data_IF_952889666802
#
_entry.id   IF_952889666802
#
_cell.length_a   1.000
_cell.length_b   1.000
_cell.length_c   1.000
_cell.angle_alpha   90.00
_cell.angle_beta   90.00
_cell.angle_gamma   90.00
#
_symmetry.space_group_name_H-M   'P 1'
#
loop_
_entity.id
_entity.type
_entity.pdbx_description
1 polymer ?
#
# COMPACT_ATOMS: atom_id res chain seq x y z
N UNK A 1 46.18 -19.59 3.62
CA UNK A 1 45.20 -19.60 2.12
C UNK A 1 44.01 -18.86 2.91
N UNK A 2 43.70 -18.03 2.63
CA UNK A 2 42.32 -17.24 3.31
C UNK A 2 41.29 -17.94 2.56
N UNK A 3 40.50 -18.07 3.05
CA UNK A 3 39.04 -19.08 3.11
C UNK A 3 38.24 -18.33 2.35
N UNK A 4 38.31 -18.76 1.06
CA UNK A 4 37.28 -17.90 -0.16
C UNK A 4 35.82 -18.23 0.35
N UNK A 5 34.95 -17.06 0.54
CA UNK A 5 33.50 -17.08 1.21
C UNK A 5 32.94 -17.27 -0.29
N UNK A 6 31.96 -18.32 -0.72
CA UNK A 6 30.93 -18.21 -1.20
C UNK A 6 29.84 -17.07 -1.85
N UNK A 7 29.38 -16.76 -2.94
CA UNK A 7 28.57 -15.67 -2.64
C UNK A 7 27.49 -15.34 -1.89
N UNK A 8 27.14 -14.42 -1.55
CA UNK A 8 26.29 -14.19 -0.02
C UNK A 8 24.51 -13.74 -0.51
N UNK A 9 24.74 -13.94 -2.57
CA UNK A 9 23.04 -14.31 -2.90
C UNK A 9 23.49 -14.96 -3.99
N UNK A 10 21.93 -15.69 -4.22
CA UNK A 10 22.31 -16.40 -6.21
C UNK A 10 22.26 -15.36 -7.09
N UNK A 11 23.35 -15.80 -8.25
CA UNK A 11 23.55 -15.53 -8.99
C UNK A 11 22.58 -14.35 -9.94
N UNK A 12 21.48 -14.93 -9.88
CA UNK A 12 19.60 -14.99 -10.16
C UNK A 12 18.90 -14.11 -9.32
N UNK A 13 19.79 -13.39 -8.03
CA UNK A 13 18.90 -12.40 -7.21
C UNK A 13 19.22 -11.18 -7.82
N UNK A 14 18.07 -10.86 -8.40
CA UNK A 14 17.85 -9.19 -9.34
C UNK A 14 16.39 -8.78 -8.83
N UNK A 15 16.94 -7.39 -8.39
CA UNK A 15 15.51 -6.40 -7.48
C UNK A 15 15.86 -5.43 -8.02
N UNK A 16 16.01 -5.17 -9.21
CA UNK A 16 16.64 -4.00 -10.18
C UNK A 16 14.39 -3.29 -10.20
N UNK A 17 13.61 -4.11 -10.26
CA UNK A 17 12.14 -3.71 -9.97
C UNK A 17 11.65 -3.06 -8.69
N UNK A 18 12.71 -3.07 -7.76
CA UNK A 18 11.83 -2.88 -6.10
C UNK A 18 12.79 -1.41 -5.79
N UNK A 19 11.68 -0.69 -5.90
CA UNK A 19 11.82 0.82 -6.20
C UNK A 19 12.65 1.65 -5.17
N UNK A 20 12.25 0.63 -3.64
CA UNK A 20 13.43 1.02 -2.52
C UNK A 20 14.21 -0.14 -1.80
N UNK A 21 15.06 0.34 -1.00
CA UNK A 21 16.33 -1.08 -0.22
C UNK A 21 15.38 -0.71 1.67
N UNK A 22 14.85 -2.07 1.76
CA UNK A 22 15.09 -1.55 3.03
C UNK A 22 16.09 -1.11 4.15
N UNK A 23 15.90 -0.44 5.11
CA UNK A 23 16.98 0.24 5.87
C UNK A 23 16.63 -0.05 7.28
N UNK A 24 17.04 -1.01 8.53
CA UNK A 24 16.80 -1.26 9.65
C UNK A 24 17.35 0.13 10.30
N UNK A 25 16.88 1.12 10.41
CA UNK A 25 17.18 2.72 10.81
C UNK A 25 17.95 2.31 12.52
N UNK A 26 17.35 1.11 13.25
CA UNK A 26 17.80 0.95 14.71
C UNK A 26 19.66 0.15 14.66
N UNK A 27 19.51 -0.23 13.82
CA UNK A 27 20.46 -1.27 13.55
C UNK A 27 21.79 -0.32 12.67
N UNK A 28 21.10 0.80 11.88
CA UNK A 28 22.29 1.17 11.28
C UNK A 28 22.39 2.11 12.19
N UNK A 29 21.63 2.84 12.90
CA UNK A 29 21.88 4.03 13.95
C UNK A 29 23.28 3.90 15.00
N UNK A 30 22.89 2.28 15.10
CA UNK A 30 23.82 1.82 16.45
C UNK A 30 25.04 0.77 16.44
N UNK A 31 25.15 0.74 14.65
CA UNK A 31 26.29 0.33 14.08
C UNK A 31 27.48 0.99 14.17
N UNK A 32 28.89 0.37 14.29
CA UNK A 32 30.07 0.74 14.83
C UNK A 32 30.69 1.59 13.32
N UNK A 33 30.15 1.52 12.11
CA UNK A 33 30.04 2.35 10.64
C UNK A 33 29.67 3.75 11.05
N UNK A 34 28.39 3.88 11.45
CA UNK A 34 27.22 4.88 11.77
C UNK A 34 27.79 5.30 12.90
N UNK A 35 28.69 5.20 13.79
CA UNK A 35 29.62 5.80 14.79
C UNK A 35 30.75 6.41 14.31
N UNK A 36 31.33 6.17 12.83
CA UNK A 36 32.79 6.33 12.79
C UNK A 36 32.25 7.56 11.76
N UNK A 37 31.40 7.66 11.04
CA UNK A 37 30.22 7.93 9.93
C UNK A 37 29.73 9.73 11.27
N UNK A 38 29.31 9.74 12.26
CA UNK A 38 29.31 10.65 13.19
C UNK A 38 30.31 11.69 13.35
N UNK A 39 31.77 11.42 13.16
CA UNK A 39 32.85 11.85 13.46
C UNK A 39 33.36 12.13 11.97
N UNK A 40 33.17 11.68 10.60
CA UNK A 40 33.22 11.83 9.30
C UNK A 40 32.30 11.33 8.35
N UNK A 41 31.02 12.38 8.69
CA UNK A 41 29.85 12.34 7.78
C UNK A 41 29.86 12.18 6.56
N UNK A 42 31.47 12.33 5.76
CA UNK A 42 31.19 12.06 3.66
C UNK A 42 31.46 10.60 4.15
N UNK A 43 31.60 9.30 5.15
CA UNK A 43 31.69 8.38 4.98
C UNK A 43 30.47 7.58 4.92
N UNK A 44 29.22 8.58 5.76
CA UNK A 44 28.09 7.67 5.69
C UNK A 44 27.32 8.04 4.03
N UNK A 45 27.97 9.48 3.55
CA UNK A 45 27.46 9.16 2.21
C UNK A 45 27.77 8.33 1.16
N UNK A 46 29.18 7.60 1.39
CA UNK A 46 29.96 7.15 0.51
C UNK A 46 28.98 5.13 0.83
N UNK A 47 29.09 4.95 2.13
CA UNK A 47 28.68 4.05 2.21
C UNK A 47 27.15 3.63 1.80
N UNK A 48 26.47 4.93 2.08
CA UNK A 48 24.80 4.34 1.92
C UNK A 48 24.77 4.33 -0.04
N UNK A 49 25.59 5.28 -0.63
CA UNK A 49 25.40 5.23 -1.91
C UNK A 49 25.86 3.97 -2.32
N UNK A 50 27.08 3.18 -2.12
CA UNK A 50 27.25 2.01 -2.48
C UNK A 50 26.04 0.60 -1.86
N UNK A 51 25.44 0.80 -0.66
CA UNK A 51 24.54 -0.44 -0.66
C UNK A 51 23.47 -0.30 -1.45
N UNK A 52 23.41 1.65 -2.22
CA UNK A 52 22.12 1.35 -2.64
C UNK A 52 22.73 0.59 -4.26
N UNK A 53 23.65 1.28 -4.35
CA UNK A 53 23.99 0.33 -6.18
C UNK A 53 24.30 -0.68 -5.86
N UNK A 54 24.50 -1.67 -4.95
CA UNK A 54 24.40 -3.27 -4.42
C UNK A 54 23.06 -3.95 -4.67
N UNK A 55 22.46 -2.72 -4.05
CA UNK A 55 20.89 -3.80 -3.56
C UNK A 55 20.27 -3.61 -5.33
N UNK A 56 20.81 -2.95 -6.25
CA UNK A 56 20.06 -2.83 -7.71
C UNK A 56 20.99 -3.60 -8.70
N UNK A 57 22.51 -4.09 -8.04
CA UNK A 57 23.22 -5.10 -8.66
C UNK A 57 22.84 -6.37 -9.05
N UNK A 58 23.42 -6.96 -9.67
CA UNK A 58 23.07 -8.47 -10.43
C UNK A 58 24.04 -9.26 -10.17
N UNK A 59 24.44 -10.12 -9.10
CA UNK A 59 23.49 -10.29 -7.85
C UNK A 59 23.16 -8.91 -6.66
N UNK A 60 22.02 -8.98 -6.33
CA UNK A 60 21.92 -8.19 -5.57
C UNK A 60 22.32 -8.57 -4.50
N UNK A 61 23.32 -7.52 -3.53
CA UNK A 61 23.71 -7.24 -2.63
C UNK A 61 25.72 -7.18 -2.88
N UNK A 62 25.53 -7.54 -3.67
CA UNK A 62 27.17 -7.26 -4.00
C UNK A 62 27.68 -5.98 -5.72
N UNK A 63 29.15 -5.96 -5.31
CA UNK A 63 29.65 -4.72 -6.45
C UNK A 63 30.81 -5.38 -6.59
N UNK A 64 31.22 -4.98 -8.18
CA UNK A 64 32.24 -5.74 -8.60
C UNK A 64 33.88 -5.03 -7.97
N UNK A 65 34.06 -5.83 -7.98
CA UNK A 65 36.10 -5.32 -6.96
C UNK A 65 36.59 -4.87 -8.28
N UNK A 66 36.44 -3.09 -8.71
CA UNK A 66 37.18 -2.51 -9.29
C UNK A 66 37.38 -1.53 -8.66
N UNK A 67 38.23 -0.41 -8.16
CA UNK A 67 38.15 0.65 -7.82
C UNK A 67 37.53 1.67 -8.29
N UNK A 68 37.70 2.05 -9.66
CA UNK A 68 37.13 3.09 -10.49
C UNK A 68 36.05 2.84 -10.40
N UNK A 69 35.09 1.50 -10.39
CA UNK A 69 33.83 1.47 -10.16
C UNK A 69 33.22 1.64 -8.93
N UNK A 70 33.99 1.12 -8.03
CA UNK A 70 33.62 1.38 -6.62
C UNK A 70 33.59 3.11 -6.37
N UNK A 71 34.29 4.00 -6.55
CA UNK A 71 34.71 5.55 -6.59
C UNK A 71 33.50 6.00 -7.28
N UNK A 72 32.80 5.24 -8.98
CA UNK A 72 32.11 6.03 -9.26
C UNK A 72 30.67 5.67 -8.27
N UNK A 73 30.64 4.46 -8.04
CA UNK A 73 29.44 4.28 -7.46
C UNK A 73 29.11 4.82 -5.79
N UNK A 74 30.48 4.94 -5.51
CA UNK A 74 30.49 6.16 -4.05
C UNK A 74 30.17 7.28 -4.39
N UNK A 75 30.12 7.71 -5.34
CA UNK A 75 30.25 9.20 -5.86
C UNK A 75 31.46 9.94 -5.11
N UNK A 76 32.54 9.28 -5.22
CA UNK A 76 33.85 9.36 -4.29
C UNK A 76 34.86 10.21 -5.92
N UNK A 77 35.05 11.37 -5.46
CA UNK A 77 36.53 11.43 -6.44
C UNK A 77 37.55 10.42 -6.64
N UNK A 78 37.76 9.73 -7.65
CA UNK A 78 38.95 9.17 -7.52
C UNK A 78 39.76 9.53 -7.32
N UNK A 79 40.74 10.51 -7.41
CA UNK A 79 41.72 10.82 -6.11
C UNK A 79 41.60 10.53 -4.94
N UNK A 80 40.41 10.97 -4.42
CA UNK A 80 39.95 10.67 -2.86
C UNK A 80 39.61 8.95 -2.26
N UNK A 81 39.44 8.17 -3.63
CA UNK A 81 38.78 6.73 -3.04
C UNK A 81 40.01 6.47 -2.19
N UNK A 82 41.61 5.97 -2.70
CA UNK A 82 42.32 5.32 -2.04
C UNK A 82 42.69 5.49 -0.52
N UNK A 83 41.86 7.00 -0.33
CA UNK A 83 42.23 7.41 1.50
C UNK A 83 40.98 6.84 2.46
N UNK A 84 39.86 7.00 1.51
CA UNK A 84 38.86 6.28 2.33
C UNK A 84 37.72 5.19 2.20
N UNK A 85 38.59 4.66 0.90
CA UNK A 85 38.14 3.01 0.80
C UNK A 85 38.08 2.07 2.01
N UNK A 86 39.32 1.69 2.68
CA UNK A 86 39.43 0.64 3.77
C UNK A 86 38.41 1.12 4.76
N UNK A 87 37.71 2.34 4.98
CA UNK A 87 36.85 2.83 5.62
C UNK A 87 35.44 2.78 5.87
N UNK A 88 35.34 3.08 4.16
CA UNK A 88 34.02 2.85 3.00
C UNK A 88 33.61 1.21 2.96
N UNK A 89 34.47 0.58 2.50
CA UNK A 89 34.21 -1.17 2.39
C UNK A 89 34.83 -2.14 3.36
N UNK A 90 34.39 -1.22 5.13
CA UNK A 90 34.55 -2.30 6.01
C UNK A 90 33.12 -3.18 5.94
N UNK A 91 33.79 -4.20 6.30
CA UNK A 91 32.73 -5.29 6.27
C UNK A 91 32.19 -5.81 5.21
N UNK A 92 32.83 -5.41 3.70
CA UNK A 92 32.31 -6.24 2.77
C UNK A 92 33.37 -7.45 2.78
N UNK A 93 33.03 -8.69 1.94
CA UNK A 93 33.37 -9.59 1.76
C UNK A 93 34.10 -10.00 0.12
N UNK A 94 34.43 -9.97 0.19
CA UNK A 94 35.36 -10.63 -1.00
C UNK A 94 34.97 -12.38 -1.37
N UNK A 95 34.19 -12.43 -2.62
CA UNK A 95 33.57 -13.70 -2.35
C UNK A 95 34.07 -14.71 -3.60
N UNK A 96 34.20 -15.90 -3.88
CA UNK A 96 34.69 -17.03 -4.81
C UNK A 96 34.45 -16.12 -6.05
N UNK A 97 33.25 -15.76 -6.70
CA UNK A 97 33.01 -15.07 -7.77
C UNK A 97 33.92 -13.80 -8.32
N UNK A 98 34.64 -13.37 -7.71
CA UNK A 98 35.37 -11.83 -7.40
C UNK A 98 34.84 -10.71 -7.07
N UNK A 99 33.10 -10.96 -6.50
CA UNK A 99 32.52 -9.74 -6.29
C UNK A 99 33.04 -9.23 -4.59
N UNK A 100 32.82 -8.39 -4.78
CA UNK A 100 32.74 -8.06 -2.97
C UNK A 100 30.93 -7.41 -2.49
N UNK A 101 30.83 -8.35 -1.61
CA UNK A 101 29.19 -8.33 -1.10
C UNK A 101 29.16 -7.79 0.42
N UNK A 102 27.99 -7.25 0.71
CA UNK A 102 27.73 -6.69 1.84
C UNK A 102 26.63 -7.53 2.52
N UNK A 103 27.01 -8.11 3.54
CA UNK A 103 26.33 -8.98 4.32
C UNK A 103 24.73 -8.38 4.96
N UNK A 104 24.87 -7.15 5.36
CA UNK A 104 23.81 -6.29 5.83
C UNK A 104 22.60 -6.16 4.27
N UNK A 105 23.22 -5.79 2.90
CA UNK A 105 22.85 -5.80 2.11
C UNK A 105 21.83 -7.07 1.53
N UNK A 106 22.81 -8.37 1.82
CA UNK A 106 22.99 -9.50 1.37
C UNK A 106 21.51 -10.10 2.14
N UNK A 107 21.74 -9.76 3.16
CA UNK A 107 20.52 -10.01 3.93
C UNK A 107 18.94 -9.56 4.24
N UNK A 108 18.65 -8.78 3.28
CA UNK A 108 17.23 -8.02 2.66
C UNK A 108 16.99 -8.46 1.23
N UNK A 109 18.07 -8.51 0.37
CA UNK A 109 18.20 -9.13 -0.38
C UNK A 109 17.42 -10.23 -1.13
N UNK A 110 18.09 -11.46 0.04
CA UNK A 110 17.49 -12.59 0.04
C UNK A 110 16.31 -12.29 0.52
N UNK A 111 15.74 -11.95 1.62
CA UNK A 111 14.60 -11.70 2.16
C UNK A 111 13.52 -11.08 0.92
N UNK A 112 13.95 -10.45 0.23
CA UNK A 112 12.93 -9.95 -0.59
C UNK A 112 13.06 -10.61 -2.06
N UNK A 113 14.43 -11.25 -2.33
CA UNK A 113 14.08 -12.19 -4.20
C UNK A 113 13.30 -13.64 -3.05
N UNK A 114 13.34 -14.16 -1.78
CA UNK A 114 12.58 -15.28 -1.57
C UNK A 114 10.99 -14.66 -1.85
N UNK A 115 10.30 -13.73 -1.59
CA UNK A 115 8.90 -13.14 -1.78
C UNK A 115 8.86 -12.88 -2.94
N UNK A 116 9.79 -12.61 -3.69
CA UNK A 116 9.59 -12.24 -5.52
C UNK A 116 9.30 -13.82 -5.82
N UNK A 117 10.30 -15.01 -5.86
CA UNK A 117 10.13 -15.95 -6.50
C UNK A 117 9.17 -16.68 -5.99
N UNK A 118 8.12 -16.73 -4.53
CA UNK A 118 7.10 -17.21 -4.27
C UNK A 118 6.01 -16.75 -5.47
N UNK A 119 5.98 -15.51 -5.46
CA UNK A 119 5.23 -14.57 -5.97
C UNK A 119 4.94 -15.15 -7.76
N UNK A 120 6.24 -15.42 -8.39
CA UNK A 120 6.17 -15.90 -9.27
C UNK A 120 5.81 -17.46 -9.59
N UNK A 121 5.84 -17.94 -8.63
CA UNK A 121 5.77 -19.54 -8.38
C UNK A 121 4.29 -19.76 -8.68
N UNK A 122 3.69 -19.03 -7.59
CA UNK A 122 2.41 -18.80 -7.15
C UNK A 122 1.81 -18.44 -8.82
N UNK A 123 1.78 -17.15 -9.12
CA UNK A 123 1.65 -16.81 -10.94
C UNK A 123 1.65 -17.23 -11.53
N UNK A 124 2.70 -18.47 -11.78
CA UNK A 124 3.04 -19.84 -12.90
C UNK A 124 1.82 -20.78 -12.45
N UNK A 125 1.72 -20.93 -11.69
CA UNK A 125 0.81 -21.96 -11.11
C UNK A 125 -0.59 -21.65 -11.20
N UNK A 126 -1.25 -20.37 -11.23
CA UNK A 126 -2.82 -19.52 -11.32
C UNK A 126 -2.50 -19.75 -13.07
N UNK A 127 -1.60 -19.20 -13.54
CA UNK A 127 -1.61 -19.48 -15.00
C UNK A 127 -1.74 -20.43 -15.52
N UNK A 128 -0.91 -21.94 -15.25
CA UNK A 128 -0.52 -22.85 -15.49
C UNK A 128 -2.38 -23.77 -15.48
N UNK A 129 -3.26 -23.19 -13.89
CA UNK A 129 -4.52 -23.75 -13.90
C UNK A 129 -5.48 -22.67 -14.78
N UNK A 130 -5.38 -21.75 -14.84
CA UNK A 130 -6.40 -21.43 -15.94
C UNK A 130 -6.27 -21.77 -17.42
N UNK A 131 -4.80 -21.69 -17.55
CA UNK A 131 -4.37 -22.60 -19.13
C UNK A 131 -5.18 -23.94 -19.33
N UNK A 132 -5.03 -24.66 -18.57
CA UNK A 132 -5.75 -26.14 -18.52
C UNK A 132 -7.23 -26.02 -18.79
N UNK A 133 -8.25 -25.15 -17.48
CA UNK A 133 -9.28 -24.62 -17.73
C UNK A 133 -9.94 -24.34 -18.83
N UNK A 134 -9.10 -23.41 -19.70
CA UNK A 134 -9.00 -22.60 -21.17
C UNK A 134 -9.25 -24.07 -22.11
N UNK A 135 -8.19 -24.76 -22.33
CA UNK A 135 -7.90 -25.98 -23.06
C UNK A 135 -9.02 -27.21 -22.94
N UNK A 136 -9.29 -27.24 -21.55
CA UNK A 136 -10.31 -28.36 -21.45
C UNK A 136 -12.15 -28.18 -22.07
N UNK A 137 -12.11 -26.52 -21.70
CA UNK A 137 -13.20 -25.95 -21.92
C UNK A 137 -13.15 -25.68 -23.98
N UNK A 138 -12.13 -25.88 -24.55
CA UNK A 138 -11.85 -25.70 -26.06
C UNK A 138 -12.37 -26.57 -26.28
N UNK A 139 -11.98 -27.89 -25.42
CA UNK A 139 -11.95 -29.53 -26.23
C UNK A 139 -13.93 -29.48 -25.81
N UNK A 140 -14.60 -29.12 -24.56
CA UNK A 140 -15.97 -29.49 -24.31
C UNK A 140 -16.01 -29.25 -25.85
N UNK A 141 -16.10 -27.76 -25.79
CA UNK A 141 -16.95 -27.26 -27.02
C UNK A 141 -16.93 -28.12 -28.48
N UNK A 142 -15.52 -28.20 -28.70
CA UNK A 142 -15.33 -29.61 -29.82
C UNK A 142 -15.87 -30.55 -29.65
N UNK A 143 -16.12 -31.35 -28.67
CA UNK A 143 -17.11 -32.62 -28.62
C UNK A 143 -18.45 -32.38 -28.76
N UNK A 144 -18.83 -31.11 -28.59
CA UNK A 144 -20.35 -30.74 -28.68
C UNK A 144 -20.50 -30.73 -29.86
N UNK A 145 -19.84 -29.67 -30.92
CA UNK A 145 -19.71 -28.96 -31.97
C UNK A 145 -19.65 -30.34 -32.97
N UNK A 146 -19.09 -30.87 -32.22
CA UNK A 146 -18.74 -32.78 -33.36
C UNK A 146 -19.93 -33.49 -33.50
N UNK A 147 -20.91 -33.41 -31.88
CA UNK A 147 -22.38 -33.65 -32.12
C UNK A 147 -23.03 -33.15 -33.01
N UNK A 148 -23.13 -31.94 -33.17
CA UNK A 148 -24.14 -30.97 -34.27
C UNK A 148 -25.28 -30.43 -33.02
N UNK A 149 -24.13 -29.98 -31.31
CA UNK A 149 -24.91 -28.81 -30.65
C UNK A 149 -23.73 -27.91 -30.99
N UNK A 150 -24.54 -26.98 -31.14
CA UNK A 150 -23.63 -25.03 -31.21
C UNK A 150 -24.09 -24.87 -30.02
N UNK A 151 -23.23 -24.45 -29.01
CA UNK A 151 -23.73 -23.71 -28.08
C UNK A 151 -23.46 -22.32 -28.00
N UNK A 152 -23.46 -21.18 -27.10
CA UNK A 152 -22.90 -19.75 -27.26
C UNK A 152 -21.96 -19.53 -26.07
N UNK A 153 -21.18 -18.97 -26.76
CA UNK A 153 -19.36 -18.90 -25.93
C UNK A 153 -19.40 -18.51 -24.55
N UNK A 154 -20.60 -17.74 -24.09
CA UNK A 154 -20.90 -17.84 -22.34
C UNK A 154 -21.49 -19.03 -21.75
N UNK A 155 -21.79 -19.99 -22.21
CA UNK A 155 -22.13 -21.31 -21.55
C UNK A 155 -21.19 -21.64 -20.32
N UNK A 156 -22.04 -22.14 -19.26
CA UNK A 156 -21.00 -22.25 -17.86
C UNK A 156 -19.98 -23.73 -17.81
N UNK A 157 -18.71 -23.38 -17.54
CA UNK A 157 -17.99 -25.10 -17.31
C UNK A 157 -18.65 -26.24 -16.92
N UNK A 158 -20.27 -26.16 -15.93
CA UNK A 158 -20.40 -27.16 -15.53
C UNK A 158 -21.95 -27.38 -16.30
N UNK A 159 -21.89 -26.65 -17.27
CA UNK A 159 -23.29 -26.75 -18.25
C UNK A 159 -22.12 -27.81 -19.57
N UNK A 160 -21.12 -27.23 -19.43
CA UNK A 160 -20.51 -27.81 -21.13
C UNK A 160 -20.15 -29.31 -20.08
N UNK A 161 -19.86 -29.69 -19.04
CA UNK A 161 -19.50 -30.88 -18.54
C UNK A 161 -20.54 -32.12 -18.48
N UNK A 162 -21.89 -31.17 -18.16
CA UNK A 162 -23.48 -31.95 -18.21
C UNK A 162 -23.32 -32.51 -20.01
N UNK A 163 -23.31 -31.77 -20.72
CA UNK A 163 -23.90 -32.04 -22.10
C UNK A 163 -22.99 -32.73 -22.94
N UNK A 164 -21.34 -32.58 -22.72
CA UNK A 164 -20.61 -33.55 -22.72
C UNK A 164 -20.43 -35.19 -21.99
N UNK A 165 -20.83 -34.90 -21.20
CA UNK A 165 -21.18 -36.43 -20.29
C UNK A 165 -22.59 -37.05 -21.30
N UNK A 166 -23.84 -36.54 -21.27
CA UNK A 166 -24.69 -36.56 -21.82
C UNK A 166 -24.68 -37.37 -23.54
N UNK A 167 -23.34 -36.62 -24.31
CA UNK A 167 -23.18 -36.92 -25.49
C UNK A 167 -22.20 -38.03 -25.48
N UNK A 168 -21.52 -38.44 -24.27
CA UNK A 168 -20.50 -39.67 -24.44
C UNK A 168 -20.91 -40.88 -23.49
N UNK A 169 -21.87 -40.88 -22.41
CA UNK A 169 -22.58 -41.81 -22.07
C UNK A 169 -23.48 -42.32 -22.87
N UNK A 170 -24.30 -41.45 -23.73
CA UNK A 170 -25.40 -41.47 -24.81
C UNK A 170 -25.17 -42.18 -26.21
N UNK A 171 -25.21 -43.61 -26.16
CA UNK A 171 -25.76 -44.11 -27.92
C UNK A 171 -27.21 -43.58 -27.85
N UNK A 172 -27.56 -42.38 -29.45
CA UNK A 172 -28.61 -42.46 -30.08
C UNK A 172 -29.85 -41.94 -28.80
N UNK A 173 -30.26 -40.85 -28.95
CA UNK A 173 -31.64 -40.40 -29.33
C UNK A 173 -32.39 -38.96 -30.33
N UNK A 174 -32.71 -38.93 -30.77
CA UNK A 174 -33.40 -38.20 -31.84
C UNK A 174 -32.96 -36.58 -31.55
N UNK A 175 -32.60 -36.15 -33.20
CA UNK A 175 -32.25 -34.59 -32.70
C UNK A 175 -33.31 -33.78 -32.14
N UNK A 176 -33.38 -32.81 -31.61
CA UNK A 176 -34.00 -31.48 -31.12
C UNK A 176 -33.24 -30.29 -31.71
N UNK A 177 -33.93 -29.50 -32.91
CA UNK A 177 -33.45 -28.54 -33.24
C UNK A 177 -34.53 -27.38 -32.03
N UNK A 178 -33.09 -26.31 -31.78
CA UNK A 178 -34.18 -25.56 -30.63
C UNK A 178 -33.64 -24.46 -31.42
N UNK A 179 -34.24 -24.35 -32.76
CA UNK A 179 -34.08 -22.60 -33.07
C UNK A 179 -35.82 -22.25 -32.63
N UNK A 180 -36.15 -21.66 -32.02
CA UNK A 180 -37.27 -20.51 -31.38
C UNK A 180 -37.11 -20.55 -30.17
N UNK A 181 -37.10 -18.95 -28.88
CA UNK A 181 -36.92 -17.89 -29.81
C UNK A 181 -38.05 -17.57 -28.18
N UNK A 182 -37.07 -15.85 -27.91
CA UNK A 182 -38.04 -15.40 -26.88
C UNK A 182 -38.96 -15.32 -25.93
N UNK A 183 -38.13 -15.13 -24.32
CA UNK A 183 -39.56 -14.67 -23.67
C UNK A 183 -38.71 -13.55 -22.63
N UNK A 184 -39.00 -12.55 -22.74
CA UNK A 184 -39.28 -11.37 -21.78
C UNK A 184 -38.67 -11.06 -20.08
N UNK A 185 -38.57 -9.91 -19.89
CA UNK A 185 -38.47 -9.42 -18.37
C UNK A 185 -39.68 -9.61 -17.97
N UNK A 186 -39.61 -9.87 -16.75
CA UNK A 186 -40.34 -9.81 -15.49
C UNK A 186 -40.03 -9.34 -14.18
N UNK A 187 -40.13 -8.22 -13.72
CA UNK A 187 -39.35 -7.99 -11.68
C UNK A 187 -40.87 -8.72 -11.17
N UNK A 188 -40.77 -9.30 -10.43
CA UNK A 188 -41.51 -8.88 -9.22
C UNK A 188 -40.81 -10.05 -7.85
N UNK A 189 -39.91 -9.20 -6.92
CA UNK A 189 -40.10 -10.06 -5.58
C UNK A 189 -39.56 -11.29 -4.90
N UNK A 190 -38.57 -11.39 -4.12
CA UNK A 190 -37.91 -12.02 -3.19
C UNK A 190 -39.17 -12.56 -2.12
N UNK A 191 -39.28 -13.47 -1.25
CA UNK A 191 -38.09 -13.62 -0.37
C UNK A 191 -37.74 -15.12 0.22
N UNK A 192 -36.12 -15.19 1.14
CA UNK A 192 -36.07 -16.33 1.86
C UNK A 192 -35.55 -17.42 1.93
N UNK A 193 -34.24 -17.82 1.81
CA UNK A 193 -33.31 -19.07 3.15
C UNK A 193 -34.40 -20.08 3.28
N UNK A 194 -33.66 -21.21 2.78
CA UNK A 194 -32.63 -22.27 3.98
C UNK A 194 -32.21 -23.25 3.54
N UNK A 195 -31.40 -23.77 4.12
CA UNK A 195 -30.54 -25.26 4.35
C UNK A 195 -29.42 -25.71 3.52
N UNK A 196 -29.06 -26.18 4.35
CA UNK A 196 -27.59 -27.38 4.52
C UNK A 196 -27.90 -28.61 3.05
N UNK A 197 -26.34 -28.47 3.30
CA UNK A 197 -25.74 -30.07 3.20
C UNK A 197 -24.76 -30.02 3.37
N UNK A 198 -23.91 -30.63 4.87
CA UNK A 198 -22.98 -31.11 5.15
C UNK A 198 -22.39 -32.23 4.43
N UNK A 199 -21.09 -32.31 4.14
CA UNK A 199 -20.36 -33.96 3.91
C UNK A 199 -19.15 -33.64 4.74
N UNK A 200 -18.68 -34.76 5.29
CA UNK A 200 -17.37 -35.17 5.96
C UNK A 200 -16.16 -35.55 5.09
N UNK A 201 -15.45 -35.27 5.98
CA UNK A 201 -13.79 -35.93 4.83
C UNK A 201 -12.37 -35.74 6.03
N UNK A 202 -13.05 -37.04 6.93
CA UNK A 202 -11.64 -36.71 7.66
C UNK A 202 -10.23 -36.92 7.02
N UNK A 203 -9.04 -36.61 7.62
CA UNK A 203 -7.32 -37.12 6.98
C UNK A 203 -6.68 -36.31 8.05
N UNK A 204 -6.24 -37.24 8.75
CA UNK A 204 -5.52 -37.08 10.12
C UNK A 204 -4.31 -36.63 9.13
N UNK A 205 -3.44 -36.23 10.00
CA UNK A 205 -1.63 -36.00 9.78
C UNK A 205 -0.75 -34.83 10.94
N UNK A 206 -1.06 -35.73 11.74
CA UNK A 206 -0.53 -34.65 12.93
C UNK A 206 1.01 -34.70 12.59
N UNK A 207 1.79 -33.39 12.96
CA UNK A 207 3.50 -33.44 12.72
C UNK A 207 3.50 -32.11 13.50
N UNK A 208 4.20 -32.21 14.90
CA UNK A 208 4.11 -31.57 15.82
C UNK A 208 5.61 -30.70 15.55
N UNK A 209 5.64 -29.39 16.41
CA UNK A 209 6.92 -28.59 16.62
C UNK A 209 6.67 -27.30 17.03
N UNK A 210 6.33 -27.21 18.47
CA UNK A 210 7.09 -26.74 19.25
C UNK A 210 7.59 -25.65 18.97
N UNK A 211 7.17 -24.32 19.88
CA UNK A 211 8.03 -23.36 20.03
C UNK A 211 7.77 -22.78 21.30
N UNK A 212 8.88 -22.45 22.57
CA UNK A 212 8.72 -21.99 23.30
C UNK A 212 8.18 -20.47 24.09
N UNK A 213 7.50 -20.39 25.32
CA UNK A 213 7.11 -19.28 26.20
C UNK A 213 8.29 -19.17 26.53
N UNK A 214 8.19 -17.50 26.33
CA UNK A 214 8.72 -16.74 27.48
C UNK A 214 8.24 -15.21 27.93
N UNK A 215 8.37 -15.46 29.30
CA UNK A 215 7.88 -15.11 30.55
C UNK A 215 8.47 -13.70 30.88
N UNK A 216 8.03 -12.68 31.31
CA UNK A 216 8.42 -12.10 32.26
C UNK A 216 9.56 -10.59 32.32
N UNK A 217 9.61 -10.03 32.67
CA UNK A 217 10.22 -8.37 32.29
C UNK A 217 10.32 -7.17 32.66
N UNK A 218 9.35 -7.30 34.01
CA UNK A 218 8.96 -5.82 34.39
C UNK A 218 9.96 -4.96 34.50
N UNK A 219 9.88 -3.64 34.31
CA UNK A 219 11.16 -2.76 34.68
C UNK A 219 10.62 -1.07 34.68
N UNK A 220 10.17 -0.67 35.53
CA UNK A 220 9.85 0.82 36.01
C UNK A 220 10.33 1.83 35.60
N UNK A 221 9.44 2.83 35.84
CA UNK A 221 9.08 4.15 35.06
C UNK A 221 10.41 5.36 35.48
N UNK A 222 10.24 5.79 33.82
CA UNK A 222 11.45 7.56 34.60
C UNK A 222 10.66 8.72 33.85
N UNK A 223 9.79 9.76 33.62
CA UNK A 223 10.04 11.05 33.18
C UNK A 223 9.13 11.45 31.90
N UNK A 224 7.97 11.59 32.31
CA UNK A 224 7.04 12.69 30.97
C UNK A 224 7.88 13.94 30.80
N UNK A 225 8.07 14.19 30.21
CA UNK A 225 8.40 15.72 29.79
C UNK A 225 7.11 16.14 28.50
N UNK A 226 6.98 17.71 28.42
CA UNK A 226 5.36 17.71 27.84
C UNK A 226 5.80 17.80 26.40
N UNK A 227 5.03 16.03 25.99
CA UNK A 227 5.09 16.12 24.15
C UNK A 227 4.33 17.12 23.18
N UNK A 228 4.60 17.52 22.72
CA UNK A 228 4.38 19.00 21.80
C UNK A 228 3.24 18.05 20.57
N UNK A 229 1.65 18.33 20.85
CA UNK A 229 0.76 17.21 20.35
C UNK A 229 0.35 17.83 19.13
N UNK A 230 0.95 17.41 17.30
CA UNK A 230 1.01 18.19 16.63
C UNK A 230 1.33 17.38 15.45
N UNK A 231 1.82 15.99 15.47
CA UNK A 231 2.01 14.87 14.30
C UNK A 231 0.89 14.00 14.48
N UNK A 232 -0.30 13.86 13.52
CA UNK A 232 -1.26 12.67 13.47
C UNK A 232 -0.44 11.44 13.24
N UNK A 233 -0.73 10.47 13.97
CA UNK A 233 0.09 9.16 14.02
C UNK A 233 -0.26 8.55 12.80
N UNK A 234 1.10 7.97 12.29
CA UNK A 234 1.46 7.27 11.21
C UNK A 234 0.32 6.60 10.92
N UNK A 235 -0.44 6.45 9.48
CA UNK A 235 -1.25 4.93 8.92
C UNK A 235 -0.59 3.38 9.34
N UNK A 236 -2.05 2.80 9.74
CA UNK A 236 -1.13 1.28 10.09
C UNK A 236 -1.31 0.44 8.61
N UNK A 237 -0.08 -0.53 9.03
CA UNK A 237 0.61 -1.73 8.12
C UNK A 237 -0.87 -2.64 8.27
N UNK A 238 -0.92 -3.30 7.03
CA UNK A 238 -1.36 -4.05 7.32
C UNK A 238 -1.44 -5.49 8.50
N UNK A 239 -0.20 -5.65 8.90
CA UNK A 239 0.35 -6.56 9.80
C UNK A 239 -0.92 -6.30 10.81
N UNK A 240 0.04 -4.55 11.46
CA UNK A 240 -0.73 -3.93 12.30
C UNK A 240 -1.91 -3.64 12.67
N UNK A 241 -2.88 -4.17 10.97
CA UNK A 241 -4.31 -3.78 11.31
C UNK A 241 -5.07 -4.94 11.59
N UNK A 242 -3.94 -6.54 11.13
CA UNK A 242 -4.37 -7.80 11.90
C UNK A 242 -4.47 -7.65 13.07
N UNK A 243 -3.07 -7.58 13.91
CA UNK A 243 -2.94 -7.78 14.81
C UNK A 243 -3.93 -6.74 15.67
N UNK A 244 -4.13 -6.03 15.59
CA UNK A 244 -5.00 -5.29 16.68
C UNK A 244 -6.54 -6.07 16.52
N UNK A 245 -6.92 -5.77 15.13
CA UNK A 245 -8.00 -6.63 15.10
C UNK A 245 -8.28 -8.04 16.18
N UNK A 246 -7.23 -8.79 16.20
CA UNK A 246 -6.96 -10.38 16.40
C UNK A 246 -6.90 -9.79 18.27
N UNK A 247 -6.42 -8.37 18.63
CA UNK A 247 -6.51 -7.94 20.21
C UNK A 247 -7.88 -8.01 20.38
N UNK A 248 -8.40 -6.68 19.74
CA UNK A 248 -9.69 -6.37 20.42
C UNK A 248 -11.08 -7.82 20.17
N UNK A 249 -11.26 -8.61 19.16
CA UNK A 249 -11.74 -9.87 19.37
C UNK A 249 -11.52 -10.78 20.50
N UNK A 250 -9.83 -10.59 20.69
CA UNK A 250 -9.60 -11.06 22.08
C UNK A 250 -10.06 -10.71 23.67
N UNK A 251 -10.26 -9.29 23.25
CA UNK A 251 -11.09 -8.90 24.54
C UNK A 251 -12.18 -8.97 24.64
N UNK A 252 -12.95 -9.11 23.43
CA UNK A 252 -14.61 -9.47 23.26
C UNK A 252 -14.66 -10.95 24.07
N UNK A 253 -13.58 -11.82 24.24
CA UNK A 253 -14.01 -13.25 24.31
C UNK A 253 -14.03 -14.06 23.10
N UNK A 254 -13.36 -13.69 22.00
CA UNK A 254 -13.46 -14.01 20.66
C UNK A 254 -12.19 -14.47 19.91
N UNK A 255 -11.98 -15.57 19.13
CA UNK A 255 -10.75 -16.13 18.52
C UNK A 255 -10.75 -15.89 16.89
N UNK A 256 -10.25 -15.10 16.57
CA UNK A 256 -9.99 -14.25 15.40
C UNK A 256 -8.93 -15.62 14.73
N UNK A 257 -9.05 -15.71 13.83
CA UNK A 257 -7.94 -16.42 12.79
C UNK A 257 -7.80 -15.82 11.12
N UNK A 258 -6.52 -15.67 11.20
CA UNK A 258 -6.71 -14.68 9.94
C UNK A 258 -6.20 -15.52 9.06
N UNK A 259 -7.30 -15.34 7.39
CA UNK A 259 -6.94 -16.91 6.30
C UNK A 259 -6.04 -15.89 5.46
N UNK A 260 -5.48 -16.86 4.19
CA UNK A 260 -5.35 -16.20 2.85
C UNK A 260 -5.76 -14.95 2.91
N UNK A 261 -7.16 -15.59 2.54
CA UNK A 261 -8.18 -14.01 2.21
C UNK A 261 -8.60 -13.12 3.15
N UNK A 262 -8.36 -13.27 4.36
CA UNK A 262 -8.64 -11.84 5.32
C UNK A 262 -7.04 -11.12 4.86
N UNK A 263 -6.15 -11.57 5.14
CA UNK A 263 -4.74 -10.97 4.33
C UNK A 263 -4.80 -10.19 3.28
N UNK A 264 -5.12 -10.14 2.05
CA UNK A 264 -6.04 -9.21 0.95
C UNK A 264 -6.89 -8.39 1.95
N UNK A 265 -7.91 -8.50 2.27
CA UNK A 265 -8.85 -7.40 3.07
C UNK A 265 -7.55 -6.35 3.80
N UNK A 266 -6.80 -6.86 4.58
CA UNK A 266 -5.72 -6.21 5.58
C UNK A 266 -5.36 -5.31 4.61
N UNK A 267 -4.73 -5.66 3.72
CA UNK A 267 -3.94 -4.92 2.57
C UNK A 267 -4.50 -3.66 1.51
N UNK A 268 -6.13 -4.13 1.48
CA UNK A 268 -6.98 -3.33 1.11
C UNK A 268 -7.19 -2.02 1.94
N UNK A 269 -7.35 -1.80 2.91
CA UNK A 269 -7.75 -1.49 4.58
C UNK A 269 -6.51 -0.59 4.91
N UNK A 270 -4.99 -0.94 4.78
CA UNK A 270 -3.85 -0.45 4.78
C UNK A 270 -3.73 0.56 3.71
N UNK A 271 -4.24 -0.01 2.70
CA UNK A 271 -4.05 1.07 1.21
C UNK A 271 -5.14 2.27 1.39
N UNK A 272 -6.13 1.95 2.56
CA UNK A 272 -6.77 3.29 2.30
C UNK A 272 -5.76 4.79 3.60
N UNK A 273 -4.88 4.31 3.83
CA UNK A 273 -3.75 4.97 5.25
C UNK A 273 -5.24 5.18 6.29
N UNK A 274 -5.13 4.07 6.90
CA UNK A 274 -5.98 4.14 8.31
C UNK A 274 -5.33 4.41 9.77
N UNK A 275 -5.01 5.20 10.32
CA UNK A 275 -5.04 5.20 11.94
C UNK A 275 -5.20 4.65 12.79
N UNK A 276 -4.80 4.28 13.80
CA UNK A 276 -5.19 3.32 14.88
C UNK A 276 -6.80 3.83 15.40
N UNK A 277 -6.78 5.20 15.92
CA UNK A 277 -8.43 6.05 16.19
C UNK A 277 -9.40 5.42 15.07
N UNK A 278 -9.47 5.52 14.13
CA UNK A 278 -9.89 5.32 12.83
C UNK A 278 -10.52 3.43 12.50
N UNK A 279 -9.13 2.74 12.78
CA UNK A 279 -9.72 1.07 12.77
C UNK A 279 -10.61 0.83 14.32
N UNK A 280 -9.93 1.43 15.44
CA UNK A 280 -11.10 1.39 16.78
C UNK A 280 -12.61 1.57 16.34
N UNK A 281 -13.16 3.08 15.40
CA UNK A 281 -13.96 3.08 15.32
C UNK A 281 -14.75 2.47 14.08
N UNK A 282 -13.88 2.03 12.85
CA UNK A 282 -14.20 1.36 12.11
C UNK A 282 -14.65 -0.21 13.05
N UNK A 283 -14.16 -0.96 14.04
CA UNK A 283 -14.68 -2.06 14.51
C UNK A 283 -15.87 -2.22 15.60
N UNK A 284 -15.91 -0.49 16.41
CA UNK A 284 -16.85 0.01 17.02
C UNK A 284 -18.40 -0.60 16.25
N UNK A 285 -18.73 0.22 15.03
CA UNK A 285 -19.68 0.36 13.92
C UNK A 285 -19.70 -1.21 13.59
N UNK A 286 -18.42 -2.20 13.37
CA UNK A 286 -18.81 -3.01 12.74
C UNK A 286 -19.08 -3.89 13.73
N UNK A 287 -18.74 -4.28 15.06
CA UNK A 287 -19.76 -4.63 16.52
C UNK A 287 -20.71 -4.01 16.33
N UNK A 288 -21.45 -3.17 16.37
CA UNK A 288 -22.57 -2.61 16.43
C UNK A 288 -23.48 -3.41 15.36
N UNK A 289 -23.52 -3.31 14.21
CA UNK A 289 -23.76 -3.74 13.18
C UNK A 289 -24.10 -5.76 13.76
N UNK A 290 -23.22 -6.23 13.90
CA UNK A 290 -23.21 -7.56 14.37
C UNK A 290 -24.50 -7.85 15.28
N UNK A 291 -24.72 -6.93 16.67
CA UNK A 291 -25.12 -6.97 17.46
C UNK A 291 -26.32 -6.57 16.80
N UNK A 292 -26.94 -5.42 16.32
CA UNK A 292 -28.22 -5.34 15.36
C UNK A 292 -28.71 -6.67 14.62
N UNK A 293 -27.31 -7.24 13.83
CA UNK A 293 -28.29 -8.74 12.60
C UNK A 293 -28.19 -9.88 14.12
N UNK A 294 -27.70 -9.91 15.29
CA UNK A 294 -27.60 -10.82 16.38
C UNK A 294 -26.69 -11.67 15.89
N UNK A 295 -25.43 -11.72 14.84
CA UNK A 295 -24.50 -12.40 14.81
C UNK A 295 -23.30 -12.29 16.09
N UNK A 296 -22.65 -13.25 16.61
CA UNK A 296 -22.06 -13.63 17.22
C UNK A 296 -20.69 -13.93 17.03
N UNK A 297 -20.44 -13.82 15.45
CA UNK A 297 -18.95 -14.00 14.46
C UNK A 297 -18.18 -13.23 15.13
N UNK A 298 -16.90 -13.50 14.71
CA UNK A 298 -15.91 -12.30 15.29
C UNK A 298 -15.59 -11.15 13.97
N UNK A 299 -15.64 -10.48 14.25
CA UNK A 299 -14.93 -9.10 13.01
C UNK A 299 -14.08 -9.44 12.31
N UNK A 300 -14.60 -10.33 11.04
CA UNK A 300 -13.04 -10.37 9.95
C UNK A 300 -12.94 -9.38 9.74
N UNK A 301 -11.92 -8.89 8.79
CA UNK A 301 -11.40 -8.49 8.09
C UNK A 301 -11.45 -7.82 6.85
N UNK A 302 -12.34 -9.08 6.20
CA UNK A 302 -13.44 -8.54 5.14
C UNK A 302 -14.79 -7.84 5.10
N UNK A 303 -14.68 -8.05 6.58
CA UNK A 303 -16.72 -7.47 7.12
C UNK A 303 -16.01 -6.18 7.97
N UNK A 304 -15.07 -5.89 8.27
CA UNK A 304 -14.47 -4.57 8.63
C UNK A 304 -14.42 -3.72 7.85
N UNK A 305 -14.07 -4.05 6.51
CA UNK A 305 -13.59 -3.10 5.03
C UNK A 305 -14.88 -2.34 4.39
N UNK A 306 -16.44 -2.23 4.62
CA UNK A 306 -17.11 -1.21 4.31
C UNK A 306 -17.21 -0.21 5.48
N UNK A 307 -16.48 -0.26 6.91
CA UNK A 307 -16.89 0.65 7.56
C UNK A 307 -15.58 1.28 7.96
N UNK A 308 -14.62 1.00 7.29
CA UNK A 308 -13.56 1.77 6.89
C UNK A 308 -13.54 2.99 6.54
N UNK A 309 -14.20 3.32 5.32
CA UNK A 309 -14.49 4.47 4.72
C UNK A 309 -15.19 5.40 6.02
N UNK A 310 -16.58 5.02 6.57
CA UNK A 310 -16.99 5.73 7.42
C UNK A 310 -16.91 6.21 8.15
N UNK A 311 -15.50 5.62 9.10
CA UNK A 311 -14.95 5.30 10.31
C UNK A 311 -13.63 6.49 9.89
N UNK A 312 -13.45 6.39 8.89
CA UNK A 312 -12.13 7.96 8.39
C UNK A 312 -12.95 9.19 7.81
N UNK A 313 -14.69 9.00 7.81
CA UNK A 313 -15.10 10.12 7.16
C UNK A 313 -15.33 10.93 8.81
N UNK A 314 -15.64 10.13 9.69
CA UNK A 314 -15.82 11.04 10.82
C UNK A 314 -14.39 11.55 11.35
N UNK A 315 -13.49 11.64 10.93
CA UNK A 315 -12.08 12.24 11.42
C UNK A 315 -12.34 12.92 10.91
N UNK A 316 -13.47 13.92 9.61
CA UNK A 316 -14.20 15.07 8.80
C UNK A 316 -15.91 15.37 9.70
N UNK A 317 -15.86 14.86 11.06
CA UNK A 317 -17.10 14.89 12.07
C UNK A 317 -16.48 15.36 13.20
N UNK A 318 -15.57 16.05 13.67
CA UNK A 318 -15.49 17.08 14.23
C UNK A 318 -16.16 18.47 13.29
N UNK A 319 -17.31 18.92 14.35
CA UNK A 319 -18.45 19.87 13.53
C UNK A 319 -17.23 21.06 12.54
N UNK A 320 -17.86 21.31 11.19
CA UNK A 320 -16.55 21.91 10.12
C UNK A 320 -16.22 22.70 10.80
N UNK A 321 -14.82 23.03 10.80
CA UNK A 321 -13.89 24.33 11.50
C UNK A 321 -14.90 25.77 10.93
N UNK A 322 -15.22 26.47 12.16
CA UNK A 322 -16.10 27.61 11.67
C UNK A 322 -15.67 27.84 10.49
N UNK A 323 -16.26 28.52 9.33
CA UNK A 323 -16.04 28.59 7.91
C UNK A 323 -15.16 30.07 8.27
N UNK A 324 -13.59 30.16 7.64
CA UNK A 324 -12.74 31.09 7.76
C UNK A 324 -13.72 32.74 7.51
N UNK A 325 -13.54 33.47 7.82
CA UNK A 325 -14.57 34.92 8.12
C UNK A 325 -14.47 35.19 6.34
N UNK A 326 -13.89 34.83 5.72
CA UNK A 326 -13.62 35.41 3.88
C UNK A 326 -14.57 34.07 3.16
N UNK A 327 -15.33 33.33 3.86
CA UNK A 327 -16.27 32.19 3.07
C UNK A 327 -17.67 32.71 2.90
N UNK A 328 -17.96 34.18 3.83
CA UNK A 328 -19.03 34.72 3.37
C UNK A 328 -19.31 36.14 3.22
N UNK A 329 -20.35 36.44 2.59
CA UNK A 329 -20.11 38.37 2.22
C UNK A 329 -20.10 39.00 3.48
N UNK A 330 -20.84 38.29 4.71
CA UNK A 330 -21.20 39.27 6.00
C UNK A 330 -19.75 38.93 6.64
N UNK A 331 -18.96 38.29 6.72
CA UNK A 331 -17.86 37.97 7.50
C UNK A 331 -16.24 38.40 6.82
N UNK A 332 -16.47 38.78 5.38
CA UNK A 332 -15.74 39.92 5.08
C UNK A 332 -16.34 41.01 5.29
N UNK A 333 -17.31 41.62 4.73
CA UNK A 333 -17.62 42.86 5.45
C UNK A 333 -17.38 43.13 6.69
N UNK A 334 -17.31 42.27 8.25
CA UNK A 334 -16.78 42.19 9.19
C UNK A 334 -15.78 42.27 9.29
N UNK A 335 -15.17 41.82 8.56
CA UNK A 335 -13.78 42.06 8.43
C UNK A 335 -13.17 43.13 7.90
N UNK A 336 -13.74 43.50 7.27
CA UNK A 336 -13.29 44.84 6.28
C UNK A 336 -13.79 46.33 6.82
N UNK A 337 -14.50 46.23 7.78
CA UNK A 337 -15.20 47.46 8.99
C UNK A 337 -13.81 47.34 10.06
N UNK A 338 -13.28 46.23 10.73
CA UNK A 338 -12.66 46.20 11.74
C UNK A 338 -11.53 46.94 11.15
N UNK A 339 -10.50 46.57 9.73
CA UNK A 339 -9.80 46.86 8.88
C UNK A 339 -9.74 48.32 8.60
N UNK A 340 -10.99 49.21 8.52
CA UNK A 340 -11.44 50.48 8.04
C UNK A 340 -11.64 50.42 6.77
N UNK A 341 -11.95 49.31 5.79
CA UNK A 341 -12.12 49.52 4.43
C UNK A 341 -13.00 49.20 3.87
N UNK A 342 -13.82 50.57 3.31
CA UNK A 342 -15.42 50.39 2.73
C UNK A 342 -14.87 49.79 1.11
N UNK A 343 -16.05 49.44 0.98
CA UNK A 343 -16.28 48.81 -0.74
C UNK A 343 -16.94 50.30 -1.50
N UNK A 344 -16.26 50.07 -2.98
CA UNK A 344 -16.82 51.44 -3.58
C UNK A 344 -17.89 50.80 -4.04
N UNK A 345 -18.91 51.28 -4.12
CA UNK A 345 -20.09 51.39 -5.03
C UNK A 345 -19.97 50.31 -6.52
N UNK A 346 -18.94 50.39 -7.39
CA UNK A 346 -19.00 50.03 -8.64
C UNK A 346 -17.70 48.31 -8.13
N UNK A 347 -17.50 48.21 -7.14
CA UNK A 347 -16.94 47.43 -6.87
C UNK A 347 -17.47 45.40 -6.87
N UNK A 348 -16.77 45.06 -7.79
CA UNK A 348 -17.02 43.60 -7.58
C UNK A 348 -17.20 42.78 -6.42
N UNK A 349 -18.00 42.05 -5.47
CA UNK A 349 -17.41 41.30 -4.28
C UNK A 349 -16.41 40.27 -4.56
N UNK A 350 -16.05 39.58 -5.54
CA UNK A 350 -14.70 38.82 -5.42
C UNK A 350 -13.79 39.93 -4.59
N UNK A 351 -13.31 40.91 -5.33
CA UNK A 351 -12.63 41.61 -5.94
C UNK A 351 -12.24 42.29 -4.02
N UNK A 352 -13.42 42.88 -3.76
CA UNK A 352 -13.43 43.17 -2.18
C UNK A 352 -12.84 42.16 -1.63
N UNK A 353 -13.21 40.99 -1.83
CA UNK A 353 -13.38 39.98 -0.28
C UNK A 353 -11.39 39.61 -0.93
N UNK A 354 -11.22 39.17 -1.57
CA UNK A 354 -9.29 39.46 -2.26
C UNK A 354 -8.60 40.64 -1.47
N UNK A 355 -9.10 42.08 -1.47
CA UNK A 355 -8.96 43.23 -0.87
C UNK A 355 -8.40 43.19 0.44
N UNK A 356 -9.52 42.42 1.20
CA UNK A 356 -9.90 42.69 2.70
C UNK A 356 -8.96 41.45 3.15
N UNK A 357 -8.76 40.30 2.17
CA UNK A 357 -7.62 39.42 2.61
C UNK A 357 -6.28 39.68 2.56
N UNK A 358 -6.09 40.84 1.24
CA UNK A 358 -4.86 41.29 1.47
C UNK A 358 -4.46 42.14 2.28
N UNK A 359 -5.89 43.23 2.74
CA UNK A 359 -5.34 43.88 4.28
C UNK A 359 -5.33 43.40 5.67
N UNK A 360 -6.07 42.27 5.61
CA UNK A 360 -5.67 41.10 6.71
C UNK A 360 -3.86 40.91 6.84
N UNK A 361 -3.22 40.51 6.12
CA UNK A 361 -2.11 40.26 6.61
C UNK A 361 -2.07 38.44 6.25
N UNK A 362 -3.74 37.73 6.39
CA UNK A 362 -3.68 36.36 6.55
C UNK A 362 -2.99 35.87 5.62
N UNK A 363 -1.62 35.25 5.57
CA UNK A 363 -0.73 34.43 4.64
C UNK A 363 -1.25 33.52 4.49
N UNK A 364 -2.14 32.41 4.92
CA UNK A 364 -2.63 31.47 4.75
C UNK A 364 -3.69 31.81 3.56
N UNK A 365 -4.40 32.75 3.76
CA UNK A 365 -5.64 33.00 3.46
C UNK A 365 -5.12 33.60 1.78
N UNK A 366 -3.55 34.44 1.65
CA UNK A 366 -3.28 34.91 0.90
C UNK A 366 -2.58 33.37 -0.14
N UNK A 367 -2.06 32.86 0.02
CA UNK A 367 -1.54 31.64 -0.24
C UNK A 367 -2.61 30.76 -0.69
N UNK A 368 -3.88 30.22 -0.62
CA UNK A 368 -4.86 29.99 -0.89
C UNK A 368 -5.05 30.00 -2.40
N UNK A 369 -6.00 31.57 -1.90
CA UNK A 369 -6.13 32.75 -3.11
C UNK A 369 -5.45 32.15 -4.82
N UNK A 370 -4.03 32.15 -4.19
CA UNK A 370 -2.60 32.02 -5.24
C UNK A 370 -2.96 30.81 -5.49
N UNK A 371 -2.83 29.79 -5.14
CA UNK A 371 -2.61 28.64 -5.16
C UNK A 371 -3.79 27.91 -5.90
N UNK A 372 -5.10 28.58 -5.34
CA UNK A 372 -6.44 28.53 -6.11
C UNK A 372 -6.30 29.06 -7.72
N UNK A 373 -6.18 30.30 -7.69
CA UNK A 373 -5.88 30.92 -9.47
C UNK A 373 -4.94 30.63 -10.10
N UNK A 374 -3.53 29.80 -9.80
CA UNK A 374 -2.57 29.18 -10.63
C UNK A 374 -3.32 27.64 -10.90
N UNK A 375 -4.21 26.96 -10.38
CA UNK A 375 -4.79 25.83 -10.57
C UNK A 375 -5.90 26.05 -11.95
N UNK A 376 -6.41 27.10 -12.06
CA UNK A 376 -7.61 27.80 -13.08
C UNK A 376 -7.06 27.76 -14.35
N UNK A 377 -5.80 29.03 -14.61
CA UNK A 377 -5.62 29.91 -15.49
C UNK A 377 -4.37 30.94 -15.29
N UNK A 378 -3.65 30.29 -16.45
CA UNK A 378 -2.18 31.51 -16.30
C UNK A 378 -2.40 33.24 -15.97
N UNK A 379 -3.38 33.36 -16.98
CA UNK A 379 -3.47 35.30 -16.56
C UNK A 379 -4.20 35.29 -15.41
N UNK A 380 -5.43 34.44 -15.14
CA UNK A 380 -5.66 35.00 -13.69
C UNK A 380 -4.78 34.60 -12.47
N UNK A 381 -3.97 33.36 -12.68
CA UNK A 381 -2.74 33.26 -11.71
C UNK A 381 -1.78 34.96 -11.88
N UNK A 382 -1.89 35.02 -12.88
CA UNK A 382 -0.44 36.59 -12.93
C UNK A 382 -1.92 37.83 -13.10
N UNK A 383 -3.05 37.81 -12.62
CA UNK A 383 -3.54 39.39 -12.34
C UNK A 383 -3.60 39.12 -10.35
N UNK A 384 -4.38 37.54 -10.10
CA UNK A 384 -4.19 37.56 -8.70
C UNK A 384 -2.64 37.74 -8.00
N UNK A 385 -1.78 37.19 -8.54
CA UNK A 385 -0.35 37.49 -7.98
C UNK A 385 0.04 39.07 -7.80
N UNK A 386 0.07 39.38 -8.91
CA UNK A 386 -0.13 41.06 -9.09
C UNK A 386 -0.68 41.39 -8.00
N UNK A 387 -2.43 41.12 -8.08
CA UNK A 387 -2.99 41.94 -6.83
C UNK A 387 -2.28 41.81 -5.41
N UNK A 388 -2.12 40.21 -4.87
CA UNK A 388 -1.20 40.19 -3.49
C UNK A 388 -0.07 41.12 -3.64
N UNK A 389 0.44 40.27 -4.03
CA UNK A 389 2.14 40.46 -3.89
C UNK A 389 2.79 41.67 -4.53
N UNK A 390 1.81 42.75 -5.46
CA UNK A 390 2.32 43.47 -6.29
C UNK A 390 3.35 43.41 -7.68
N UNK A 391 3.78 42.19 -7.52
CA UNK A 391 4.71 42.03 -8.77
C UNK A 391 4.31 40.39 -9.80
N UNK A 392 4.29 40.35 -10.72
CA UNK A 392 4.14 39.43 -11.94
C UNK A 392 4.98 38.24 -11.38
N UNK A 393 4.24 37.14 -11.43
CA UNK A 393 4.88 35.98 -11.45
C UNK A 393 6.48 35.72 -12.10
N UNK A 394 6.43 36.66 -13.38
CA UNK A 394 7.53 36.29 -14.29
C UNK A 394 8.74 37.32 -13.52
N UNK A 395 8.55 38.27 -12.88
CA UNK A 395 9.36 38.98 -12.11
C UNK A 395 9.76 38.90 -10.68
N UNK A 396 9.34 37.77 -10.48
CA UNK A 396 10.26 36.92 -9.36
C UNK A 396 11.21 35.95 -10.05
N UNK A 397 10.81 35.27 -11.05
CA UNK A 397 11.54 34.40 -11.62
C UNK A 397 12.77 34.49 -12.61
N UNK A 398 12.55 36.20 -12.62
CA UNK A 398 13.86 36.22 -13.39
C UNK A 398 14.96 37.03 -12.92
#
# INVERSE_FOLDING_TARGET
>A
MDAVHPPLTPPDCDLRDFPFMPLEINRLRRSKSWLKAKRNPALAFYQINLWTAAWHDVPAGSLEDDDDVLADLAMCDPAKWPKVRDEVMRGWIKCSDGRLYNPTVCEKALESWAAKVERREKAEHENDRKRREREERARMFEVLRGAGQSLPWNTTTVELRRLVAEVTDGHVTHGHDLSRGQVRDSHDKKPCQSRLREREGQGEGQGEREFKSYSGGVGESQGVGPMDNSESPPPLSADAVGEQLVLLEAERGRTLRLSSRAHEALLRIAGRGIGLPALLRAHALACARRAADQDASPVNPGFLEPFVDEAMAERHGGSPPAPDWDATPEGVQAKADELGVQRAAEEHPIWFRLRVIRESGDHRLIEREVSKAERMNPEEFARVHRFMYGTTPAQVMA
#
